data_IF_234808730406
#
_entry.id   IF_234808730406
#
_cell.length_a   1.000
_cell.length_b   1.000
_cell.length_c   1.000
_cell.angle_alpha   90.00
_cell.angle_beta   90.00
_cell.angle_gamma   90.00
#
_symmetry.space_group_name_H-M   'P 1'
#
loop_
_entity.id
_entity.type
_entity.pdbx_description
1 polymer ?
#
# COMPACT_ATOMS: atom_id res chain seq x y z
N UNK A 1 16.25 -3.25 -0.41
CA UNK A 1 17.48 -2.97 -1.64
C UNK A 1 17.10 -1.76 -1.92
N UNK A 2 18.57 -1.44 -2.68
CA UNK A 2 18.21 -0.21 -3.87
C UNK A 2 18.36 -0.89 -5.14
N UNK A 3 16.99 -0.30 -5.91
CA UNK A 3 17.04 -1.04 -7.13
C UNK A 3 16.81 0.38 -8.01
N UNK A 4 17.88 -0.05 -9.01
CA UNK A 4 18.37 1.17 -10.04
C UNK A 4 18.50 -0.12 -11.56
N UNK A 5 17.70 1.10 -12.18
CA UNK A 5 17.43 0.31 -13.75
C UNK A 5 17.47 1.62 -14.80
N UNK A 6 18.87 1.38 -15.47
CA UNK A 6 19.26 2.05 -16.80
C UNK A 6 18.45 1.64 -17.83
N UNK A 7 16.90 2.30 -18.60
CA UNK A 7 16.55 1.62 -19.99
C UNK A 7 17.20 2.72 -21.02
N UNK A 8 17.66 2.03 -21.83
CA UNK A 8 18.46 2.82 -23.05
C UNK A 8 17.80 3.01 -24.20
N UNK A 9 17.79 4.46 -25.13
CA UNK A 9 17.14 4.39 -26.33
C UNK A 9 16.90 3.09 -27.47
N UNK A 10 18.03 2.85 -27.35
CA UNK A 10 18.71 1.47 -28.18
C UNK A 10 18.24 0.31 -27.94
N UNK A 11 17.84 0.38 -26.53
CA UNK A 11 17.54 -0.83 -26.13
C UNK A 11 16.21 -1.57 -26.49
N UNK A 12 15.79 -2.89 -26.68
CA UNK A 12 14.65 -3.74 -27.18
C UNK A 12 13.60 -3.45 -26.56
N UNK A 13 13.97 -3.09 -25.33
CA UNK A 13 13.11 -3.19 -23.87
C UNK A 13 12.44 -1.28 -24.51
N UNK A 14 13.15 -0.57 -24.85
CA UNK A 14 12.21 1.08 -24.60
C UNK A 14 11.11 1.00 -25.24
N UNK A 15 10.59 0.29 -26.64
CA UNK A 15 9.31 0.83 -26.70
C UNK A 15 8.52 0.43 -25.77
N UNK A 16 8.44 -0.27 -24.78
CA UNK A 16 7.26 -1.11 -24.22
C UNK A 16 7.61 0.05 -22.82
N UNK A 17 8.81 -0.14 -22.71
CA UNK A 17 8.81 1.06 -21.53
C UNK A 17 8.61 2.75 -21.50
N UNK A 18 8.44 2.84 -23.06
CA UNK A 18 7.81 4.24 -23.97
C UNK A 18 6.03 3.89 -23.21
N UNK A 19 5.86 3.05 -24.09
CA UNK A 19 4.48 2.79 -23.50
C UNK A 19 3.64 2.96 -22.04
N UNK A 20 4.37 2.06 -21.13
CA UNK A 20 3.84 1.75 -19.49
C UNK A 20 4.15 3.29 -18.92
N UNK A 21 5.31 4.04 -19.27
CA UNK A 21 5.48 5.40 -18.56
C UNK A 21 4.97 6.72 -19.16
N UNK A 22 4.51 6.50 -20.15
CA UNK A 22 3.88 7.73 -20.64
C UNK A 22 2.55 7.24 -21.29
N UNK A 23 1.70 6.20 -20.59
CA UNK A 23 0.52 5.75 -20.11
C UNK A 23 -0.63 6.91 -19.74
N UNK A 24 -1.30 8.16 -20.45
CA UNK A 24 -2.13 8.69 -20.18
C UNK A 24 -3.19 7.78 -18.89
N UNK A 25 -3.32 6.80 -19.26
CA UNK A 25 -4.50 6.47 -18.08
C UNK A 25 -3.97 5.94 -16.76
N UNK A 26 -2.80 6.18 -16.95
CA UNK A 26 -1.81 6.24 -15.81
C UNK A 26 -2.27 7.51 -14.34
N UNK A 27 -3.39 6.87 -13.99
CA UNK A 27 -3.71 8.34 -12.83
C UNK A 27 -2.43 8.35 -11.74
N UNK A 28 -1.42 7.52 -11.63
CA UNK A 28 -0.65 7.30 -10.69
C UNK A 28 0.66 8.33 -10.27
N UNK A 29 1.53 8.03 -9.24
CA UNK A 29 2.83 8.35 -9.49
C UNK A 29 3.63 7.79 -9.57
N UNK A 30 3.79 6.39 -10.11
CA UNK A 30 4.23 5.90 -10.48
C UNK A 30 4.27 5.06 -11.80
N UNK A 31 4.77 3.83 -12.46
CA UNK A 31 4.28 2.99 -13.20
C UNK A 31 5.45 1.68 -13.38
N UNK A 32 4.53 0.39 -13.67
CA UNK A 32 4.94 -0.69 -13.57
C UNK A 32 5.75 -1.14 -14.69
N UNK A 33 7.61 -1.83 -14.43
CA UNK A 33 8.18 -1.93 -15.62
C UNK A 33 8.96 -2.95 -15.08
N UNK A 34 9.14 -4.45 -15.91
CA UNK A 34 9.98 -4.71 -15.28
C UNK A 34 9.99 -5.74 -14.41
N UNK A 35 8.51 -5.66 -13.41
CA UNK A 35 8.60 -6.43 -13.10
C UNK A 35 8.76 -5.70 -11.50
N UNK A 36 8.99 -4.28 -11.42
CA UNK A 36 9.02 -3.49 -10.82
C UNK A 36 8.47 -2.07 -10.69
N UNK A 37 7.91 -1.54 -9.85
CA UNK A 37 7.28 -0.16 -10.07
C UNK A 37 8.06 0.92 -9.30
N UNK A 38 8.30 2.11 -10.18
CA UNK A 38 9.08 3.16 -10.48
C UNK A 38 8.39 4.66 -10.70
N UNK A 39 8.99 5.32 -9.43
CA UNK A 39 7.89 6.08 -8.72
C UNK A 39 8.60 7.17 -10.29
N UNK A 40 7.63 8.51 -10.75
CA UNK A 40 8.25 9.94 -12.07
C UNK A 40 9.50 10.61 -11.02
N UNK A 41 9.31 10.95 -9.38
CA UNK A 41 9.83 11.63 -8.99
C UNK A 41 11.46 11.49 -8.29
N UNK A 42 11.55 9.91 -8.85
CA UNK A 42 12.76 9.25 -8.84
C UNK A 42 13.47 9.00 -10.34
N UNK A 43 12.90 8.83 -11.36
CA UNK A 43 13.50 9.08 -12.55
C UNK A 43 13.46 9.93 -12.96
N UNK A 44 14.87 10.08 -13.82
CA UNK A 44 15.30 10.97 -14.01
C UNK A 44 15.97 10.77 -16.06
N UNK A 45 16.47 11.56 -16.76
CA UNK A 45 17.09 11.43 -18.23
C UNK A 45 18.26 11.46 -17.86
N UNK A 46 18.89 11.19 -18.48
CA UNK A 46 20.49 11.43 -18.47
C UNK A 46 20.49 12.68 -19.20
N UNK A 47 21.55 13.54 -19.40
CA UNK A 47 22.35 14.56 -19.80
C UNK A 47 22.41 14.45 -21.15
N UNK A 48 22.42 13.39 -21.62
CA UNK A 48 22.75 13.29 -23.28
C UNK A 48 21.37 12.86 -23.74
N UNK A 49 19.95 12.36 -23.03
CA UNK A 49 19.20 11.60 -23.60
C UNK A 49 19.48 10.29 -23.89
N UNK A 50 20.63 10.04 -23.52
CA UNK A 50 20.69 8.14 -24.35
C UNK A 50 20.02 7.30 -23.27
N UNK A 51 19.64 7.64 -21.65
CA UNK A 51 18.83 6.53 -21.58
C UNK A 51 18.62 7.39 -20.55
N UNK A 52 17.01 6.49 -19.72
CA UNK A 52 16.48 7.02 -18.51
C UNK A 52 16.72 6.34 -17.36
N UNK A 53 17.49 6.73 -16.14
CA UNK A 53 17.59 6.38 -14.77
C UNK A 53 16.29 6.24 -14.11
N UNK A 54 16.00 5.12 -13.86
CA UNK A 54 15.24 4.42 -12.57
C UNK A 54 15.56 4.35 -11.71
N UNK A 55 15.12 4.45 -10.21
CA UNK A 55 15.43 4.76 -9.13
C UNK A 55 14.29 4.36 -7.81
N UNK A 56 14.49 3.31 -7.19
CA UNK A 56 13.58 3.53 -5.72
C UNK A 56 14.46 3.08 -4.71
N UNK A 57 14.42 3.66 -3.37
CA UNK A 57 14.95 3.19 -1.84
C UNK A 57 14.78 2.44 -1.92
N UNK A 58 13.58 1.62 -1.68
CA UNK A 58 12.86 0.39 -0.67
C UNK A 58 12.21 -0.56 -1.78
N UNK A 59 11.77 -1.84 -1.26
CA UNK A 59 11.07 -2.90 -1.87
C UNK A 59 9.01 -2.16 -0.93
N UNK A 60 9.29 -1.44 -0.33
CA UNK A 60 7.73 -1.08 0.16
C UNK A 60 7.00 -1.01 -1.17
N UNK A 61 5.74 -1.50 -1.19
CA UNK A 61 4.61 -1.25 -1.95
C UNK A 61 4.15 0.30 -1.67
N UNK A 62 4.15 0.72 -3.53
CA UNK A 62 3.68 2.32 -3.21
C UNK A 62 2.48 2.69 -2.94
N UNK A 63 1.84 3.67 -2.48
CA UNK A 63 0.73 3.59 -2.06
C UNK A 63 -0.45 3.31 -2.77
N UNK A 64 -0.28 3.44 -4.40
CA UNK A 64 -1.14 2.72 -5.21
C UNK A 64 -1.31 1.01 -5.39
N UNK A 65 -0.37 0.49 -4.81
CA UNK A 65 -0.19 -0.54 -4.63
C UNK A 65 -0.99 -1.32 -3.37
N UNK A 66 -0.76 -0.40 -2.13
CA UNK A 66 -1.72 -0.40 -1.02
C UNK A 66 -3.08 -0.69 -1.31
N UNK A 67 -3.76 -1.41 -1.89
CA UNK A 67 -4.95 -1.94 -1.77
C UNK A 67 -5.74 -1.78 -0.30
N UNK A 68 -6.37 -0.43 -0.24
CA UNK A 68 -7.31 -0.37 0.97
C UNK A 68 -8.72 -0.64 0.45
N UNK A 69 -8.88 -1.35 -0.69
CA UNK A 69 -10.19 -1.59 -1.17
C UNK A 69 -10.83 -2.79 0.19
N UNK A 70 -12.26 -2.21 0.23
CA UNK A 70 -13.14 -3.14 1.26
C UNK A 70 -13.18 -4.75 0.65
N UNK A 71 -13.09 -4.47 -0.31
CA UNK A 71 -13.35 -5.46 -0.97
C UNK A 71 -12.17 -6.81 -0.65
N UNK A 72 -10.80 -6.48 -0.21
CA UNK A 72 -9.60 -6.87 0.00
C UNK A 72 -9.82 -7.29 1.69
N UNK A 73 -10.84 -7.73 2.33
CA UNK A 73 -10.88 -8.28 4.10
C UNK A 73 -9.49 -9.18 4.48
N UNK A 74 -8.60 -8.75 5.06
CA UNK A 74 -7.28 -9.69 5.13
C UNK A 74 -7.58 -10.54 6.29
N UNK A 75 -6.57 -11.18 6.52
CA UNK A 75 -7.21 -12.41 7.87
C UNK A 75 -7.01 -11.04 9.00
N UNK A 76 -6.47 -10.26 9.07
CA UNK A 76 -6.25 -9.27 10.46
C UNK A 76 -7.86 -8.67 11.06
N UNK A 77 -8.32 -8.18 9.52
CA UNK A 77 -9.67 -7.50 9.37
C UNK A 77 -10.55 -8.60 9.98
N UNK A 78 -10.58 -9.84 9.83
CA UNK A 78 -11.55 -10.88 10.61
C UNK A 78 -11.21 -11.09 11.72
N UNK A 79 -9.84 -11.06 12.52
CA UNK A 79 -9.63 -10.80 13.80
C UNK A 79 -9.77 -9.74 14.74
N UNK A 80 -9.88 -8.87 13.59
CA UNK A 80 -10.08 -7.14 14.45
C UNK A 80 -11.57 -7.37 14.40
N UNK A 81 -12.87 -7.73 13.71
CA UNK A 81 -13.95 -7.37 14.15
C UNK A 81 -14.36 -8.54 14.66
N UNK A 82 -13.97 -9.89 15.22
CA UNK A 82 -13.80 -10.50 16.02
C UNK A 82 -14.23 -10.00 17.48
N UNK A 83 -12.54 -9.17 17.32
CA UNK A 83 -11.93 -8.83 19.02
C UNK A 83 -13.13 -7.91 19.47
N UNK A 84 -13.55 -6.91 17.94
CA UNK A 84 -14.43 -5.39 18.27
C UNK A 84 -15.54 -6.16 18.74
N UNK A 85 -16.31 -7.29 18.03
CA UNK A 85 -17.67 -7.57 18.88
C UNK A 85 -17.78 -7.79 19.87
N UNK A 86 -16.85 -8.71 20.74
CA UNK A 86 -16.26 -8.97 21.85
C UNK A 86 -15.98 -7.57 22.35
N UNK A 87 -15.21 -7.27 22.71
CA UNK A 87 -15.14 -5.45 23.66
C UNK A 87 -16.37 -5.42 23.09
N UNK A 88 -17.26 -4.76 22.80
CA UNK A 88 -18.64 -4.24 23.04
C UNK A 88 -19.32 -4.90 23.57
N UNK A 89 -19.45 -6.41 23.82
CA UNK A 89 -20.33 -7.03 24.42
C UNK A 89 -19.96 -7.00 26.22
N UNK A 90 -18.66 -6.71 26.32
CA UNK A 90 -18.29 -6.76 27.54
C UNK A 90 -18.78 -5.34 28.48
N UNK A 91 -19.32 -4.15 27.99
CA UNK A 91 -19.73 -3.20 27.79
C UNK A 91 -21.39 -3.24 28.10
N UNK A 92 -22.02 -3.94 28.66
CA UNK A 92 -23.40 -3.89 29.79
C UNK A 92 -24.00 -2.89 29.84
N UNK A 93 -24.16 -1.87 28.58
CA UNK A 93 -25.52 -0.71 28.56
C UNK A 93 -24.92 0.44 28.65
N UNK A 94 -23.63 0.51 29.27
CA UNK A 94 -22.66 2.42 29.51
C UNK A 94 -22.34 2.43 28.10
N UNK A 95 -23.09 2.94 27.39
CA UNK A 95 -22.46 4.10 26.51
C UNK A 95 -21.46 3.89 25.34
N UNK A 96 -21.33 3.05 24.44
CA UNK A 96 -20.88 3.34 23.26
C UNK A 96 -21.86 4.18 22.31
N UNK A 97 -21.64 5.49 22.06
CA UNK A 97 -22.73 6.20 21.97
C UNK A 97 -22.34 8.00 22.18
N UNK A 98 -21.46 8.44 21.33
CA UNK A 98 -21.22 9.84 20.77
C UNK A 98 -21.72 10.00 20.02
N UNK A 99 -22.73 9.31 19.09
CA UNK A 99 -23.10 10.13 17.41
C UNK A 99 -21.89 9.28 16.56
N UNK A 100 -21.99 9.40 15.45
CA UNK A 100 -21.04 9.15 14.34
C UNK A 100 -19.37 9.36 14.62
N UNK A 101 -19.61 10.38 15.45
CA UNK A 101 -18.08 11.15 15.27
C UNK A 101 -17.41 10.68 16.92
N UNK A 102 -17.92 9.91 17.26
CA UNK A 102 -17.50 9.84 18.96
C UNK A 102 -15.81 9.51 18.37
N UNK A 103 -15.07 9.71 19.57
CA UNK A 103 -13.67 9.03 19.63
C UNK A 103 -13.68 7.98 20.19
N UNK A 104 -14.55 7.25 21.22
CA UNK A 104 -14.78 5.84 21.42
C UNK A 104 -14.48 5.10 20.03
N UNK A 105 -15.25 5.18 18.71
CA UNK A 105 -14.79 4.48 18.07
C UNK A 105 -13.70 4.08 17.41
N UNK A 106 -12.91 5.15 16.92
CA UNK A 106 -11.18 5.22 17.11
C UNK A 106 -10.42 4.24 18.11
N UNK A 107 -10.82 4.61 19.31
CA UNK A 107 -10.24 3.88 20.50
C UNK A 107 -10.44 2.37 20.07
N UNK A 108 -11.99 1.91 19.92
CA UNK A 108 -12.25 0.39 19.76
C UNK A 108 -11.23 0.02 18.67
N UNK A 109 -11.65 0.48 17.31
CA UNK A 109 -11.03 0.29 16.54
C UNK A 109 -9.80 -0.23 16.34
N UNK A 110 -8.98 1.00 16.86
CA UNK A 110 -7.55 0.46 17.14
C UNK A 110 -7.05 -0.53 17.98
N UNK A 111 -8.08 -0.84 18.83
CA UNK A 111 -7.53 -1.92 20.21
C UNK A 111 -8.09 -3.22 19.44
N UNK A 112 -9.15 -3.27 18.69
CA UNK A 112 -9.52 -4.69 18.04
C UNK A 112 -8.18 -4.73 16.98
N UNK A 113 -7.71 -3.97 16.19
CA UNK A 113 -6.12 -4.20 15.59
C UNK A 113 -5.48 -4.49 16.32
N UNK A 114 -4.93 -3.94 17.57
CA UNK A 114 -4.02 -4.82 18.08
C UNK A 114 -4.15 -6.40 18.71
N UNK A 115 -5.52 -6.58 18.93
CA UNK A 115 -5.56 -7.81 19.09
C UNK A 115 -5.64 -8.61 17.89
N UNK A 116 -5.56 -8.70 16.56
CA UNK A 116 -5.64 -8.82 15.30
C UNK A 116 -4.57 -9.36 15.25
N UNK A 117 -3.58 -8.36 15.63
CA UNK A 117 -2.19 -8.05 15.17
C UNK A 117 -1.31 -9.26 15.94
N UNK A 118 -2.13 -9.27 17.79
CA UNK A 118 -1.20 -10.36 18.58
C UNK A 118 -1.71 -11.76 18.26
N UNK A 119 -2.65 -12.13 17.11
CA UNK A 119 -3.69 -12.88 17.28
C UNK A 119 -2.16 -13.61 15.89
N UNK A 120 -2.01 -12.91 14.97
CA UNK A 120 -1.25 -13.47 13.81
C UNK A 120 -0.03 -13.53 14.49
N UNK A 121 0.68 -12.86 15.15
CA UNK A 121 1.70 -13.00 15.68
C UNK A 121 2.04 -14.34 16.84
N UNK A 122 1.18 -14.82 17.04
CA UNK A 122 0.61 -15.87 17.84
C UNK A 122 0.87 -16.95 16.90
N UNK A 123 0.50 -16.71 15.80
CA UNK A 123 0.37 -17.86 14.64
C UNK A 123 1.99 -17.95 14.15
N UNK A 124 2.79 -17.21 13.89
CA UNK A 124 4.00 -17.18 13.82
C UNK A 124 3.89 -16.15 11.86
N UNK A 125 3.20 -15.49 11.95
CA UNK A 125 2.62 -14.42 11.05
C UNK A 125 3.45 -13.43 11.30
#
# INVERSE_FOLDING_TARGET
MKHTLKVYKDSKEYPDYMKVRFDKTSIGKSFLFNGHRWAYEHSTFDDSGNYDLLYRFDDEPYPEEKSNSVDELTARDYFAAGAMASIVRRYDGHSFGGGSESPQYKELARDAYFIADAMLKARGE
#
